data_IF_647822262499
#
_entry.id   IF_647822262499
#
_cell.length_a   1.000
_cell.length_b   1.000
_cell.length_c   1.000
_cell.angle_alpha   90.00
_cell.angle_beta   90.00
_cell.angle_gamma   90.00
#
_symmetry.space_group_name_H-M   'P 1'
#
loop_
_entity.id
_entity.type
_entity.pdbx_description
1 polymer ?
#
# COMPACT_ATOMS: atom_id res chain seq x y z
N UNK A 1 3.40 10.54 -17.85
CA UNK A 1 3.38 10.83 -16.33
C UNK A 1 3.07 10.07 -15.30
N UNK A 2 4.16 9.42 -14.94
CA UNK A 2 4.38 8.14 -14.11
C UNK A 2 3.98 8.92 -12.54
N UNK A 3 2.85 8.48 -12.08
CA UNK A 3 2.51 8.92 -10.82
C UNK A 3 2.77 7.99 -9.74
N UNK A 4 4.05 8.06 -9.02
CA UNK A 4 4.55 7.57 -8.00
C UNK A 4 3.96 7.56 -6.77
N UNK A 5 2.84 7.22 -6.62
CA UNK A 5 1.61 7.21 -5.26
C UNK A 5 2.17 6.43 -3.53
N UNK A 6 2.84 7.70 -3.15
CA UNK A 6 3.62 7.13 -2.07
C UNK A 6 2.63 6.84 -0.86
N UNK A 7 1.78 6.19 -1.05
CA UNK A 7 0.65 5.42 -0.31
C UNK A 7 0.80 4.10 0.13
N UNK A 8 1.00 4.02 1.69
CA UNK A 8 0.41 2.84 2.36
C UNK A 8 -0.90 2.39 1.78
N UNK A 9 -0.85 0.41 1.25
CA UNK A 9 -2.19 0.01 0.90
C UNK A 9 -2.58 -0.71 1.52
N UNK A 10 -3.53 -1.41 2.04
CA UNK A 10 -4.39 -2.79 2.13
C UNK A 10 -4.76 -2.96 0.75
N UNK A 11 -4.96 -4.31 0.29
CA UNK A 11 -5.51 -4.56 -0.42
C UNK A 11 -5.96 -6.09 -0.43
N UNK A 12 -6.96 -6.29 -0.59
CA UNK A 12 -7.69 -7.29 -0.94
C UNK A 12 -8.52 -7.88 -1.91
N UNK A 13 -7.97 -9.11 -2.60
CA UNK A 13 -8.16 -9.82 -4.04
C UNK A 13 -8.24 -11.09 -4.00
N UNK A 14 -8.93 -11.62 -4.99
CA UNK A 14 -8.97 -12.86 -5.58
C UNK A 14 -8.28 -13.34 -6.32
N UNK A 15 -7.47 -14.41 -5.84
CA UNK A 15 -6.29 -15.02 -6.47
C UNK A 15 -7.02 -16.61 -7.06
N UNK A 16 -6.83 -16.62 -8.54
CA UNK A 16 -7.14 -17.80 -9.45
C UNK A 16 -6.84 -19.06 -9.00
N UNK A 17 -7.29 -20.47 -7.96
CA UNK A 17 -6.90 -21.31 -7.19
C UNK A 17 -6.48 -20.97 -6.10
N UNK A 18 -6.70 -19.86 -5.27
CA UNK A 18 -7.33 -20.12 -3.67
C UNK A 18 -8.63 -19.34 -3.29
N UNK A 19 -9.54 -20.30 -2.40
CA UNK A 19 -10.45 -20.86 -1.99
C UNK A 19 -10.56 -18.75 -1.14
N UNK A 20 -9.48 -18.89 -0.93
CA UNK A 20 -9.97 -17.25 0.49
C UNK A 20 -8.93 -16.00 -0.10
N UNK A 21 -9.72 -14.71 0.30
CA UNK A 21 -9.13 -13.21 -0.91
C UNK A 21 -7.80 -13.81 -0.08
N UNK A 22 -6.57 -13.11 -0.60
CA UNK A 22 -5.38 -12.68 -0.34
C UNK A 22 -5.44 -11.34 0.18
N UNK A 23 -4.58 -11.29 0.93
CA UNK A 23 -4.31 -10.16 1.72
C UNK A 23 -3.03 -9.19 2.01
N UNK A 24 -2.66 -8.06 0.91
CA UNK A 24 -1.86 -7.53 0.77
C UNK A 24 -1.60 -6.26 1.51
N UNK A 25 -0.15 -6.15 2.35
CA UNK A 25 0.07 -4.67 2.94
C UNK A 25 1.12 -4.78 2.27
N UNK A 26 1.70 -2.97 2.28
CA UNK A 26 2.67 -2.55 1.27
C UNK A 26 2.72 -1.08 0.68
N UNK A 27 3.24 -0.58 0.10
CA UNK A 27 3.36 0.69 -0.52
C UNK A 27 2.91 0.78 -2.44
N UNK A 28 1.93 1.63 -2.92
CA UNK A 28 1.91 1.47 -4.02
C UNK A 28 2.82 2.13 -4.55
N UNK A 29 3.39 1.44 -5.41
CA UNK A 29 4.76 1.61 -5.99
C UNK A 29 4.40 2.28 -7.66
N UNK A 30 3.38 1.49 -7.93
CA UNK A 30 2.81 2.00 -9.47
C UNK A 30 1.65 1.99 -9.99
N UNK A 31 0.39 2.50 -10.13
CA UNK A 31 -0.82 2.11 -10.47
C UNK A 31 -0.75 3.06 -12.30
N UNK A 32 -1.31 1.73 -12.92
CA UNK A 32 -2.15 1.74 -14.03
C UNK A 32 -3.61 1.08 -14.01
N UNK A 33 -4.32 1.68 -15.39
CA UNK A 33 -5.96 1.95 -15.44
C UNK A 33 -6.43 0.30 -14.91
N UNK A 34 -5.81 -0.94 -14.85
CA UNK A 34 -5.92 -1.94 -15.00
C UNK A 34 -5.04 -3.11 -13.36
N UNK A 35 -4.46 -2.43 -13.14
CA UNK A 35 -3.68 -2.76 -12.17
C UNK A 35 -3.14 -1.92 -11.03
N UNK A 36 -2.42 -2.28 -10.00
CA UNK A 36 -2.30 -2.30 -9.17
C UNK A 36 -0.54 -2.45 -8.88
N UNK A 37 0.32 -1.89 -8.23
CA UNK A 37 1.84 -2.68 -7.79
C UNK A 37 2.39 -1.89 -6.30
N UNK A 38 2.49 -3.04 -5.86
CA UNK A 38 2.19 -3.00 -4.17
C UNK A 38 3.42 -3.79 -4.21
N UNK A 39 4.53 -3.21 -2.96
CA UNK A 39 6.25 -3.69 -2.68
C UNK A 39 5.71 -3.70 -0.89
N UNK A 40 5.72 -5.20 -0.64
CA UNK A 40 5.36 -5.17 0.95
C UNK A 40 6.42 -5.08 1.51
N UNK A 41 6.71 -5.07 2.68
CA UNK A 41 7.67 -4.62 3.86
C UNK A 41 8.97 -5.47 3.65
N UNK A 42 8.32 -6.85 3.30
CA UNK A 42 9.82 -8.03 2.96
C UNK A 42 10.64 -7.58 1.43
N UNK A 43 9.77 -6.68 0.78
CA UNK A 43 10.67 -6.12 -0.54
C UNK A 43 10.02 -7.03 -1.35
N UNK A 44 9.06 -7.90 -1.26
CA UNK A 44 8.45 -8.54 -2.66
C UNK A 44 7.16 -7.51 -3.22
N UNK A 45 7.45 -7.06 -4.54
CA UNK A 45 6.65 -6.74 -5.75
C UNK A 45 5.79 -7.38 -6.01
N UNK A 46 4.21 -7.17 -5.74
CA UNK A 46 2.97 -7.78 -6.14
C UNK A 46 2.11 -6.72 -7.29
N UNK A 47 2.01 -7.79 -8.78
CA UNK A 47 1.26 -6.85 -9.37
C UNK A 47 -0.35 -7.50 -9.91
N UNK A 48 -1.25 -6.52 -8.88
CA UNK A 48 -2.27 -7.06 -8.67
C UNK A 48 -3.57 -6.66 -9.74
N UNK A 49 -4.78 -7.28 -10.77
CA UNK A 49 -5.37 -6.78 -11.43
C UNK A 49 -6.16 -6.10 -10.84
N UNK A 50 -6.99 -5.09 -11.28
CA UNK A 50 -8.16 -4.10 -10.55
C UNK A 50 -9.06 -4.90 -10.12
N UNK A 51 -9.62 -5.96 -11.32
CA UNK A 51 -10.89 -6.69 -11.96
C UNK A 51 -10.94 -7.85 -10.83
N UNK A 52 -9.94 -8.26 -9.97
CA UNK A 52 -9.48 -9.23 -8.83
C UNK A 52 -9.82 -8.45 -7.53
N UNK A 53 -9.72 -6.94 -7.23
CA UNK A 53 -9.48 -6.57 -6.16
C UNK A 53 -11.11 -6.85 -5.58
N UNK A 54 -11.54 -6.77 -4.24
CA UNK A 54 -12.02 -6.98 -3.54
C UNK A 54 -12.73 -5.39 -2.74
N UNK A 55 -11.21 -5.10 -2.34
CA UNK A 55 -11.27 -3.89 -1.25
C UNK A 55 -9.99 -3.24 -1.29
N UNK A 56 -9.54 -2.16 -1.60
CA UNK A 56 -8.37 -1.11 -1.24
C UNK A 56 -8.75 -0.49 -0.43
N UNK A 57 -8.29 -0.24 0.54
CA UNK A 57 -7.29 0.55 1.57
C UNK A 57 -6.79 1.49 1.78
N UNK A 58 -6.45 2.96 1.70
CA UNK A 58 -5.30 3.33 2.01
C UNK A 58 -5.30 3.69 3.77
N UNK A 59 -4.01 2.67 3.83
CA UNK A 59 -3.34 2.61 5.31
C UNK A 59 -2.68 3.99 5.69
N UNK A 60 -2.71 5.03 7.08
CA UNK A 60 -1.38 5.73 7.97
C UNK A 60 -0.51 5.13 7.30
N UNK A 61 0.64 5.76 7.02
CA UNK A 61 1.72 5.39 7.67
C UNK A 61 2.31 6.17 9.01
N UNK A 62 2.73 5.07 9.57
CA UNK A 62 2.82 5.24 10.79
C UNK A 62 4.69 6.20 10.89
N UNK A 63 4.40 7.12 11.98
CA UNK A 63 5.94 7.72 12.32
C UNK A 63 7.19 6.80 12.57
N UNK A 64 8.38 6.57 11.93
CA UNK A 64 9.34 5.30 12.61
C UNK A 64 9.70 5.65 14.24
N UNK A 65 9.44 7.07 14.70
CA UNK A 65 9.69 7.54 16.05
C UNK A 65 9.02 7.36 17.26
N UNK A 66 7.92 7.71 16.94
CA UNK A 66 6.37 7.93 17.61
C UNK A 66 5.53 6.95 17.32
N UNK A 67 5.48 6.11 16.17
CA UNK A 67 4.24 5.31 16.20
C UNK A 67 3.24 5.38 15.87
N UNK A 68 2.38 7.10 16.02
CA UNK A 68 1.45 7.69 15.72
C UNK A 68 1.65 8.11 14.08
N UNK A 69 0.38 7.27 13.75
CA UNK A 69 -0.69 7.48 12.00
C UNK A 69 -0.22 8.71 11.84
N UNK A 70 0.31 9.46 10.64
CA UNK A 70 0.94 10.80 10.71
C UNK A 70 0.55 11.15 9.04
N UNK A 71 0.02 11.75 8.11
CA UNK A 71 0.27 12.27 6.89
C UNK A 71 1.59 12.40 6.36
N UNK A 72 1.30 11.85 5.20
CA UNK A 72 3.17 12.01 4.52
C UNK A 72 3.80 12.85 4.44
N UNK A 73 3.39 14.27 4.14
CA UNK A 73 3.46 15.61 3.86
C UNK A 73 3.40 16.63 5.18
N UNK A 74 3.20 15.76 6.27
CA UNK A 74 3.17 16.47 7.42
C UNK A 74 4.15 15.83 8.47
N UNK A 75 5.29 16.94 8.62
CA UNK A 75 6.36 15.78 9.01
C UNK A 75 5.71 15.34 10.94
N UNK A 76 6.79 14.64 11.03
CA UNK A 76 6.08 14.39 12.67
C UNK A 76 6.76 15.22 13.43
N UNK A 77 5.83 15.83 14.46
CA UNK A 77 6.35 16.95 15.84
C UNK A 77 7.62 16.34 16.01
N UNK A 78 8.06 14.86 16.14
CA UNK A 78 8.80 14.14 16.89
C UNK A 78 10.32 14.47 16.19
N UNK A 79 10.10 15.42 15.21
CA UNK A 79 10.86 15.07 14.03
C UNK A 79 11.55 14.14 13.30
N UNK A 80 10.61 12.74 13.37
CA UNK A 80 10.64 11.81 12.48
C UNK A 80 9.68 11.75 11.24
N UNK A 81 9.72 10.89 10.35
CA UNK A 81 9.08 10.60 8.79
C UNK A 81 8.08 9.59 9.14
N UNK A 82 6.79 9.65 8.76
CA UNK A 82 6.23 9.00 8.34
C UNK A 82 6.75 7.44 7.34
N UNK A 83 6.96 6.29 7.96
CA UNK A 83 7.46 5.19 6.95
C UNK A 83 6.46 4.11 7.05
#
# INVERSE_FOLDING_TARGET
>A
MKTYVDKKLKVVFEEAGRQEPTIILGECVREDDTSINVKTESGRTWTINKKLILLIKEVPKKCWRCGFERDPLTGCSCGGQAR
#
